data_IF_504413028711
#
_entry.id   IF_504413028711
#
_cell.length_a   1.000
_cell.length_b   1.000
_cell.length_c   1.000
_cell.angle_alpha   90.00
_cell.angle_beta   90.00
_cell.angle_gamma   90.00
#
_symmetry.space_group_name_H-M   'P 1'
#
loop_
_entity.id
_entity.type
_entity.pdbx_description
1 polymer ?
#
# COMPACT_ATOMS: atom_id res chain seq x y z
N UNK A 1 -20.08 1.16 -34.12
CA UNK A 1 -19.25 1.87 -34.58
C UNK A 1 -17.65 1.89 -33.63
N UNK A 2 -17.02 1.66 -35.12
CA UNK A 2 -15.60 1.51 -34.53
C UNK A 2 -14.78 2.48 -34.18
N UNK A 3 -14.06 2.27 -33.20
CA UNK A 3 -13.70 3.24 -32.21
C UNK A 3 -12.45 3.62 -32.77
N UNK A 4 -12.06 5.04 -32.97
CA UNK A 4 -11.22 5.44 -33.93
C UNK A 4 -9.83 5.03 -32.97
N UNK A 5 -8.90 4.33 -33.31
CA UNK A 5 -7.85 3.88 -33.29
C UNK A 5 -6.74 5.15 -32.63
N UNK A 6 -7.03 5.87 -31.79
CA UNK A 6 -5.98 7.29 -30.99
C UNK A 6 -4.69 6.78 -31.23
N UNK A 7 -4.03 7.39 -32.11
CA UNK A 7 -2.12 7.43 -32.19
C UNK A 7 -1.71 6.96 -30.61
N UNK A 8 -1.13 6.20 -30.43
CA UNK A 8 -0.64 5.77 -29.71
C UNK A 8 0.80 6.55 -29.16
N UNK A 9 0.80 7.55 -28.36
CA UNK A 9 1.57 8.41 -27.96
C UNK A 9 2.85 7.59 -28.00
N UNK A 10 4.33 8.21 -28.08
CA UNK A 10 5.44 7.03 -27.58
C UNK A 10 5.62 7.44 -26.15
N UNK A 11 5.99 6.28 -25.38
CA UNK A 11 6.04 6.55 -23.79
C UNK A 11 6.84 7.74 -23.20
N UNK A 12 7.88 8.31 -24.63
CA UNK A 12 8.89 9.27 -23.68
C UNK A 12 8.18 10.74 -23.77
N UNK A 13 6.88 11.11 -24.63
CA UNK A 13 6.28 11.80 -24.81
C UNK A 13 5.00 11.93 -23.71
N UNK A 14 4.53 11.06 -23.74
CA UNK A 14 4.03 10.92 -21.78
C UNK A 14 4.35 10.98 -20.46
N UNK A 15 5.80 10.72 -20.63
CA UNK A 15 6.19 11.41 -19.20
C UNK A 15 6.98 12.87 -19.41
N UNK A 16 7.22 12.86 -20.48
CA UNK A 16 7.63 14.65 -20.99
C UNK A 16 5.73 15.51 -20.87
N UNK A 17 5.05 15.44 -20.90
CA UNK A 17 3.69 16.01 -20.95
C UNK A 17 3.36 16.05 -19.28
N UNK A 18 3.95 15.35 -18.65
CA UNK A 18 3.68 15.77 -17.16
C UNK A 18 4.46 16.90 -16.25
N UNK A 19 3.24 17.67 -15.82
CA UNK A 19 3.53 18.90 -15.13
C UNK A 19 4.30 18.57 -14.03
N UNK A 20 4.58 17.40 -13.29
CA UNK A 20 5.41 16.95 -11.81
C UNK A 20 5.56 15.25 -11.95
N UNK A 21 6.82 15.38 -13.35
CA UNK A 21 7.20 14.13 -13.27
C UNK A 21 7.88 13.49 -11.33
N UNK A 22 8.32 14.16 -10.88
CA UNK A 22 8.24 13.76 -9.75
C UNK A 22 7.25 13.03 -8.74
N UNK A 23 6.03 13.55 -8.52
CA UNK A 23 5.11 13.46 -8.23
C UNK A 23 4.71 11.60 -8.37
N UNK A 24 4.84 11.90 -10.28
CA UNK A 24 4.49 10.98 -10.41
C UNK A 24 5.68 9.03 -10.19
N UNK A 25 6.85 9.65 -10.23
CA UNK A 25 7.12 8.53 -9.68
C UNK A 25 6.93 8.22 -7.94
N UNK A 26 6.90 9.19 -7.13
CA UNK A 26 6.71 8.94 -6.16
C UNK A 26 5.24 7.95 -5.82
N UNK A 27 4.09 8.15 -6.26
CA UNK A 27 3.28 7.68 -6.55
C UNK A 27 3.31 5.67 -6.83
N UNK A 28 4.37 5.72 -7.72
CA UNK A 28 4.66 4.48 -8.64
C UNK A 28 5.74 3.79 -7.22
N UNK A 29 6.29 4.70 -6.76
CA UNK A 29 7.59 4.21 -5.24
C UNK A 29 6.37 3.76 -4.29
N UNK A 30 5.19 4.60 -3.84
CA UNK A 30 4.10 4.49 -2.75
C UNK A 30 3.27 3.28 -3.04
N UNK A 31 3.16 2.50 -4.69
CA UNK A 31 2.86 1.30 -4.75
C UNK A 31 3.24 0.57 -4.44
N UNK A 32 4.87 0.73 -5.12
CA UNK A 32 5.76 -0.43 -4.68
C UNK A 32 5.51 -0.71 -3.14
N UNK A 33 5.61 0.04 -2.05
CA UNK A 33 6.25 0.56 -0.64
C UNK A 33 4.62 -0.51 -0.47
N UNK A 34 3.89 0.05 -0.97
CA UNK A 34 2.07 -0.71 -0.39
C UNK A 34 1.57 -2.37 -0.14
N UNK A 35 2.04 -2.69 -1.87
CA UNK A 35 2.55 -4.14 -2.02
C UNK A 35 3.75 -4.62 -0.81
N UNK A 36 4.72 -4.40 -1.37
CA UNK A 36 5.99 -4.99 -0.31
C UNK A 36 5.33 -5.21 1.27
N UNK A 37 4.45 -3.71 1.64
CA UNK A 37 4.49 -4.07 2.72
C UNK A 37 3.33 -5.23 3.49
N UNK A 38 2.32 -4.91 2.29
CA UNK A 38 1.39 -6.08 3.08
C UNK A 38 2.06 -7.67 2.43
N UNK A 39 2.89 -7.58 1.76
CA UNK A 39 3.53 -9.11 1.54
C UNK A 39 4.52 -9.63 1.80
N UNK A 40 5.14 -8.65 2.78
CA UNK A 40 6.69 -9.11 3.35
C UNK A 40 5.94 -10.01 4.95
N UNK A 41 5.10 -9.55 5.34
CA UNK A 41 4.43 -10.47 6.18
C UNK A 41 4.02 -11.86 5.92
N UNK A 42 3.54 -11.83 4.56
CA UNK A 42 2.71 -13.05 4.24
C UNK A 42 3.45 -14.89 4.75
N UNK A 43 4.67 -14.90 3.90
CA UNK A 43 5.60 -16.09 4.58
C UNK A 43 5.82 -16.31 5.49
N UNK A 44 5.94 -15.09 6.78
CA UNK A 44 5.90 -15.65 7.73
C UNK A 44 4.74 -15.61 8.92
N UNK A 45 3.79 -15.64 8.28
CA UNK A 45 2.77 -15.32 9.40
C UNK A 45 2.62 -16.14 10.09
N UNK A 46 2.20 -17.39 9.52
CA UNK A 46 2.02 -18.65 10.64
C UNK A 46 3.35 -18.95 11.08
N UNK A 47 4.41 -19.11 10.86
CA UNK A 47 5.29 -19.30 12.02
C UNK A 47 5.66 -18.02 13.51
N UNK A 48 5.37 -17.06 12.91
CA UNK A 48 4.96 -16.07 13.98
C UNK A 48 3.45 -15.96 15.01
N UNK A 49 2.37 -16.83 14.31
CA UNK A 49 1.13 -17.18 15.04
C UNK A 49 2.05 -18.64 15.60
N UNK A 50 2.49 -19.34 15.52
CA UNK A 50 3.14 -20.32 15.97
C UNK A 50 3.76 -19.84 17.30
N UNK A 51 4.86 -19.16 17.34
CA UNK A 51 5.46 -18.55 18.25
C UNK A 51 4.65 -17.98 19.29
N UNK A 52 3.88 -17.36 18.83
CA UNK A 52 2.56 -16.85 19.97
C UNK A 52 1.81 -18.05 20.67
N UNK A 53 2.06 -18.55 20.45
CA UNK A 53 1.90 -20.15 21.14
C UNK A 53 0.57 -20.81 20.55
N UNK A 54 0.28 -20.75 19.45
CA UNK A 54 -0.62 -21.14 18.83
C UNK A 54 -0.07 -22.63 18.35
N UNK A 55 -0.31 -23.72 18.57
CA UNK A 55 0.17 -25.03 18.42
C UNK A 55 -1.02 -26.21 17.46
N UNK A 56 -2.08 -25.69 17.89
CA UNK A 56 -3.37 -26.53 17.46
C UNK A 56 -4.19 -25.72 16.43
N UNK A 57 -4.49 -26.15 15.40
CA UNK A 57 -5.24 -25.82 14.07
C UNK A 57 -4.23 -24.57 13.32
N UNK A 58 -3.00 -24.25 13.42
CA UNK A 58 -2.05 -23.81 13.25
C UNK A 58 -2.29 -22.79 11.65
N UNK A 59 -2.80 -23.59 10.84
CA UNK A 59 -3.14 -23.02 9.57
C UNK A 59 -3.92 -22.68 9.10
N UNK A 60 -5.19 -23.13 9.84
CA UNK A 60 -6.68 -22.56 9.90
C UNK A 60 -6.47 -20.97 10.54
N UNK A 61 -5.89 -21.11 11.74
CA UNK A 61 -5.63 -19.74 12.93
C UNK A 61 -5.21 -18.34 11.90
N UNK A 62 -4.01 -19.33 11.06
CA UNK A 62 -3.21 -18.52 10.28
C UNK A 62 -4.05 -17.71 8.98
N UNK A 63 -4.55 -18.49 8.55
CA UNK A 63 -5.84 -18.61 7.28
C UNK A 63 -6.82 -17.21 8.01
N UNK A 64 -7.72 -17.48 9.14
CA UNK A 64 -8.34 -16.23 9.46
C UNK A 64 -7.60 -15.16 9.89
N UNK A 65 -6.54 -15.24 10.12
CA UNK A 65 -5.93 -13.67 10.33
C UNK A 65 -5.74 -12.79 9.08
N UNK A 66 -5.32 -13.89 8.19
CA UNK A 66 -5.01 -13.25 6.55
C UNK A 66 -6.29 -12.92 5.98
N UNK A 67 -7.12 -13.35 5.88
CA UNK A 67 -8.54 -13.78 5.75
C UNK A 67 -8.92 -12.37 6.66
N UNK A 68 -9.01 -11.72 7.95
CA UNK A 68 -9.62 -11.12 8.99
C UNK A 68 -9.22 -9.58 8.06
N UNK A 69 -8.20 -9.06 7.42
CA UNK A 69 -7.43 -8.29 6.63
C UNK A 69 -8.23 -7.94 5.78
N UNK A 70 -8.40 -8.77 4.74
CA UNK A 70 -9.11 -8.55 3.34
C UNK A 70 -10.21 -8.58 3.46
N UNK A 71 -11.11 -8.93 4.39
CA UNK A 71 -12.67 -8.68 4.66
C UNK A 71 -12.99 -7.49 4.83
N UNK A 72 -12.17 -6.80 6.15
CA UNK A 72 -12.05 -5.50 6.94
C UNK A 72 -11.87 -4.51 5.49
N UNK A 73 -10.89 -4.55 4.13
CA UNK A 73 -10.54 -3.72 3.91
C UNK A 73 -11.38 -4.01 3.11
N UNK A 74 -12.12 -5.02 2.61
CA UNK A 74 -13.60 -4.62 1.04
C UNK A 74 -13.99 -4.20 1.99
N UNK A 75 -14.49 -4.29 3.24
CA UNK A 75 -15.63 -3.30 3.81
C UNK A 75 -15.66 -2.02 3.76
N UNK A 76 -14.12 -1.88 4.33
CA UNK A 76 -13.55 0.20 4.35
C UNK A 76 -13.87 0.48 2.92
N UNK A 77 -13.67 -0.22 1.94
CA UNK A 77 -12.77 0.47 0.42
C UNK A 77 -13.80 1.43 0.24
N UNK A 78 -15.47 1.49 -0.22
CA UNK A 78 -16.14 1.89 -0.14
C UNK A 78 -16.14 3.66 0.40
N UNK A 79 -16.30 3.22 1.72
CA UNK A 79 -16.52 4.02 2.53
C UNK A 79 -15.26 4.86 2.28
N UNK A 80 -13.93 4.60 2.56
CA UNK A 80 -13.07 5.27 2.54
C UNK A 80 -12.87 5.93 1.15
N UNK A 81 -12.99 5.59 0.04
CA UNK A 81 -13.10 5.93 -1.56
C UNK A 81 -14.09 6.94 -1.40
N UNK A 82 -15.31 6.96 -1.13
CA UNK A 82 -15.89 8.45 -1.00
C UNK A 82 -15.06 9.61 -0.11
N UNK A 83 -14.70 9.22 1.04
CA UNK A 83 -14.12 10.17 1.86
C UNK A 83 -12.92 10.69 1.30
N UNK A 84 -12.45 9.99 0.77
CA UNK A 84 -11.24 10.80 -0.42
C UNK A 84 -11.87 11.80 -1.06
N UNK A 85 -12.74 11.69 -1.96
CA UNK A 85 -13.32 12.44 -3.20
C UNK A 85 -13.83 13.47 -2.24
N UNK A 86 -14.12 13.69 -0.59
CA UNK A 86 -14.51 14.66 -0.14
C UNK A 86 -13.65 15.73 0.41
N UNK A 87 -12.74 14.94 1.17
CA UNK A 87 -11.69 15.40 1.89
C UNK A 87 -10.30 16.03 1.38
N UNK A 88 -10.01 14.68 0.11
CA UNK A 88 -8.86 14.75 -1.13
C UNK A 88 -8.07 13.42 -0.63
N UNK A 89 -7.87 13.12 -1.71
CA UNK A 89 -7.27 11.80 -1.96
C UNK A 89 -5.64 11.29 -1.52
N UNK A 90 -4.99 12.75 -1.46
CA UNK A 90 -3.62 13.01 -1.09
C UNK A 90 -3.68 12.89 0.30
N UNK A 91 -4.84 14.15 1.25
CA UNK A 91 -4.74 13.64 2.90
C UNK A 91 -5.19 12.54 3.31
N UNK A 92 -6.25 11.79 2.65
CA UNK A 92 -6.36 10.34 2.89
C UNK A 92 -5.36 9.03 2.65
N UNK A 93 -4.34 9.56 1.47
CA UNK A 93 -3.18 8.90 1.56
C UNK A 93 -2.17 8.69 2.76
N UNK A 94 -1.90 10.20 3.20
CA UNK A 94 -0.67 9.89 4.09
C UNK A 94 -1.24 9.80 5.13
N UNK A 95 -2.72 9.64 5.76
CA UNK A 95 -3.80 9.46 6.99
C UNK A 95 -3.48 7.86 6.81
N UNK A 96 -4.07 7.30 5.99
CA UNK A 96 -3.90 6.12 5.94
C UNK A 96 -2.56 5.14 6.12
N UNK A 97 -1.43 5.75 5.33
CA UNK A 97 -0.07 5.57 5.86
C UNK A 97 0.43 5.84 7.11
N UNK A 98 0.26 6.48 7.99
CA UNK A 98 0.22 7.28 9.02
C UNK A 98 -0.15 5.78 10.05
N UNK A 99 -1.41 5.50 9.75
CA UNK A 99 -2.40 4.68 10.54
C UNK A 99 -1.90 3.14 10.12
N UNK A 100 -1.12 3.36 9.17
CA UNK A 100 -0.48 1.64 8.86
C UNK A 100 0.66 1.51 9.48
N UNK A 101 1.65 2.89 9.87
CA UNK A 101 2.78 2.48 10.80
C UNK A 101 1.97 1.92 11.61
N UNK A 102 1.40 2.40 12.81
CA UNK A 102 0.89 2.54 13.67
C UNK A 102 0.61 0.84 14.01
N UNK A 103 -0.42 0.50 13.15
CA UNK A 103 -0.92 -0.76 12.97
C UNK A 103 0.40 -1.82 12.98
N UNK A 104 1.13 -1.79 12.08
CA UNK A 104 2.41 -2.63 12.31
C UNK A 104 3.14 -2.97 13.32
N UNK A 105 3.35 -1.38 13.98
CA UNK A 105 4.10 -1.16 15.30
C UNK A 105 3.27 -2.26 16.26
N UNK A 106 1.39 -1.86 16.05
CA UNK A 106 1.22 -3.01 17.28
C UNK A 106 1.24 -4.78 17.01
N UNK A 107 1.33 -4.37 15.68
CA UNK A 107 1.51 -6.27 14.99
C UNK A 107 3.02 -6.39 15.96
N UNK A 108 3.79 -5.82 15.61
CA UNK A 108 4.89 -6.36 16.17
C UNK A 108 5.12 -6.27 17.95
N UNK A 109 4.14 -5.61 18.49
CA UNK A 109 4.11 -6.49 19.99
C UNK A 109 2.82 -7.20 20.55
N UNK A 110 2.23 -7.90 19.56
CA UNK A 110 0.70 -8.77 19.51
C UNK A 110 1.87 -10.50 20.60
N UNK A 111 0.92 -10.53 21.60
CA UNK A 111 1.50 -11.13 22.67
C UNK A 111 0.13 -12.77 22.50
N UNK A 112 -0.74 -12.37 21.66
CA UNK A 112 -1.57 -13.54 21.26
C UNK A 112 -2.04 -13.49 19.77
N UNK A 113 -2.40 -14.98 19.17
CA UNK A 113 -2.72 -14.92 18.10
C UNK A 113 -4.24 -14.24 17.99
N UNK A 114 -4.89 -14.40 18.83
CA UNK A 114 -6.15 -13.40 18.72
C UNK A 114 -5.96 -11.92 18.59
N UNK A 115 -4.76 -11.02 19.41
CA UNK A 115 -4.96 -10.10 19.38
C UNK A 115 -4.11 -9.81 18.01
N UNK A 116 -3.08 -10.52 17.46
CA UNK A 116 -2.64 -10.06 16.23
C UNK A 116 -4.10 -10.40 14.93
N UNK A 117 -4.80 -10.64 15.07
CA UNK A 117 -6.21 -11.24 14.35
C UNK A 117 -6.49 -9.64 14.00
N UNK A 118 -7.02 -9.30 15.27
CA UNK A 118 -7.64 -7.97 15.77
C UNK A 118 -6.92 -6.60 15.07
N UNK A 119 -5.33 -6.36 15.52
CA UNK A 119 -4.83 -5.91 14.72
C UNK A 119 -4.61 -5.85 12.78
N UNK A 120 -4.19 -7.30 12.58
CA UNK A 120 -4.51 -7.18 11.04
C UNK A 120 -6.42 -7.08 10.88
N UNK A 121 -7.17 -7.16 11.65
CA UNK A 121 -8.61 -6.60 11.31
C UNK A 121 -8.71 -5.06 11.02
N UNK A 122 -8.06 -4.51 11.98
CA UNK A 122 -7.81 -2.74 12.08
C UNK A 122 -7.11 -2.75 10.82
N UNK A 123 -6.40 -3.19 10.67
CA UNK A 123 -5.26 -2.17 9.20
C UNK A 123 -6.25 -2.78 7.89
N UNK A 124 -7.03 -3.64 7.70
CA UNK A 124 -7.57 -3.75 6.62
C UNK A 124 -8.35 -2.70 6.55
N UNK A 125 -9.11 -2.30 7.72
CA UNK A 125 -10.03 -1.05 8.03
C UNK A 125 -9.45 0.47 7.64
N UNK A 126 -8.13 0.20 7.97
CA UNK A 126 -7.34 1.70 6.95
C UNK A 126 -6.48 1.67 5.78
N UNK A 127 -5.89 0.41 5.52
CA UNK A 127 -5.75 0.37 4.18
C UNK A 127 -6.85 -0.18 3.01
N UNK A 128 -7.98 -0.42 3.09
CA UNK A 128 -8.78 -0.49 1.70
C UNK A 128 -8.95 1.24 1.06
N UNK A 129 -8.20 2.31 1.80
CA UNK A 129 -8.28 3.58 0.78
C UNK A 129 -6.52 3.64 0.20
N UNK A 130 -5.91 2.96 0.49
CA UNK A 130 -4.14 3.01 -0.02
C UNK A 130 -4.30 2.95 -1.65
N UNK A 131 -4.94 1.43 -1.99
CA UNK A 131 -4.82 1.25 -3.54
C UNK A 131 -5.62 2.63 -4.48
N UNK A 132 -7.30 2.83 -4.19
CA UNK A 132 -8.04 3.01 -4.36
C UNK A 132 -7.44 4.63 -4.56
N UNK A 133 -6.50 5.44 -3.46
CA UNK A 133 -6.16 6.61 -3.35
C UNK A 133 -5.49 7.04 -4.43
N UNK A 134 -3.93 6.18 -4.07
CA UNK A 134 -2.82 6.37 -5.56
C UNK A 134 -3.80 6.44 -7.04
N UNK A 135 -4.72 5.48 -7.23
CA UNK A 135 -5.39 5.02 -8.72
C UNK A 135 -5.53 7.11 -8.93
N UNK A 136 -6.61 7.26 -7.97
CA UNK A 136 -7.19 8.18 -7.73
C UNK A 136 -6.61 9.75 -7.82
N UNK A 137 -5.69 9.85 -7.34
CA UNK A 137 -4.22 10.67 -8.21
C UNK A 137 -3.69 10.63 -8.97
N UNK A 138 -3.01 9.57 -9.77
CA UNK A 138 -2.69 9.31 -10.64
C UNK A 138 -3.66 9.43 -11.86
N UNK A 139 -4.79 9.10 -11.90
CA UNK A 139 -6.01 9.48 -12.91
C UNK A 139 -6.45 11.23 -12.59
N UNK A 140 -6.32 11.70 -11.83
CA UNK A 140 -6.11 13.18 -11.98
C UNK A 140 -5.27 13.48 -12.61
N UNK A 141 -4.08 13.12 -12.89
CA UNK A 141 -2.77 14.17 -12.84
C UNK A 141 -2.15 13.61 -14.49
N UNK A 142 -2.94 12.84 -14.86
CA UNK A 142 -2.45 11.74 -16.17
C UNK A 142 -3.72 12.48 -17.33
N UNK A 143 -3.53 13.13 -18.24
CA UNK A 143 -3.82 12.85 -19.44
C UNK A 143 -4.95 12.02 -19.96
N UNK A 144 -5.77 12.33 -20.03
CA UNK A 144 -6.79 10.79 -21.21
C UNK A 144 -6.21 10.04 -21.74
N UNK A 145 -5.04 10.75 -22.93
CA UNK A 145 -4.32 9.83 -23.99
C UNK A 145 -3.48 8.92 -23.32
N UNK A 146 -2.74 9.02 -22.01
CA UNK A 146 -1.98 8.30 -21.60
C UNK A 146 -1.54 7.70 -20.51
N UNK A 147 -3.70 7.62 -19.88
CA UNK A 147 -4.09 7.03 -18.63
C UNK A 147 -3.49 5.67 -18.53
N UNK A 148 -3.91 4.51 -19.63
CA UNK A 148 -3.66 3.40 -19.89
C UNK A 148 -2.24 2.68 -19.29
N UNK A 149 -1.15 3.92 -19.95
CA UNK A 149 -0.17 3.32 -19.71
C UNK A 149 0.83 4.01 -18.54
N UNK A 150 0.24 4.78 -17.73
CA UNK A 150 0.59 5.00 -17.03
C UNK A 150 0.18 4.16 -15.60
N UNK A 151 -1.25 3.80 -15.52
CA UNK A 151 -1.62 2.36 -14.77
C UNK A 151 -1.20 1.31 -15.18
N UNK A 152 -0.56 1.00 -16.24
CA UNK A 152 0.06 -0.05 -16.39
C UNK A 152 1.74 -0.21 -15.58
N UNK A 153 2.19 0.98 -15.95
CA UNK A 153 3.22 1.39 -15.20
C UNK A 153 3.35 1.33 -13.51
N UNK A 154 2.35 2.02 -13.31
CA UNK A 154 1.97 1.55 -11.70
C UNK A 154 1.65 0.39 -11.12
N UNK A 155 1.33 -0.66 -12.41
CA UNK A 155 1.28 -1.80 -11.90
C UNK A 155 2.16 -2.91 -11.93
N UNK A 156 3.14 -2.54 -12.48
CA UNK A 156 4.58 -3.17 -12.85
C UNK A 156 5.41 -2.59 -11.08
N UNK A 157 5.44 -1.78 -10.76
CA UNK A 157 5.68 -1.13 -9.43
C UNK A 157 5.21 -1.80 -8.48
N UNK A 158 3.34 -1.82 -8.51
CA UNK A 158 2.80 -2.86 -7.90
C UNK A 158 3.15 -4.42 -7.91
N UNK A 159 3.20 -5.07 -8.42
CA UNK A 159 3.64 -6.50 -8.78
C UNK A 159 4.88 -6.13 -8.14
N UNK A 160 6.05 -5.77 -8.27
CA UNK A 160 7.61 -5.83 -8.01
C UNK A 160 7.53 -5.62 -6.65
N UNK A 161 6.81 -5.26 -5.65
CA UNK A 161 6.38 -4.96 -3.83
C UNK A 161 5.97 -5.91 -4.08
N UNK A 162 4.71 -7.04 -4.41
CA UNK A 162 4.92 -8.40 -4.28
C UNK A 162 5.82 -9.53 -4.75
N UNK A 163 6.33 -9.17 -5.25
CA UNK A 163 7.61 -10.46 -5.50
C UNK A 163 8.96 -9.71 -4.11
N UNK A 164 9.51 -8.57 -4.19
CA UNK A 164 10.31 -8.46 -3.27
C UNK A 164 9.84 -8.30 -2.38
N UNK A 165 8.71 -8.33 -2.10
CA UNK A 165 8.12 -8.60 -0.14
C UNK A 165 8.22 -9.08 0.46
N UNK A 166 7.87 -10.85 0.24
CA UNK A 166 7.94 -12.05 0.07
C UNK A 166 9.42 -11.89 0.66
N UNK A 167 10.08 -12.31 -0.21
CA UNK A 167 11.33 -12.28 -0.22
C UNK A 167 12.72 -11.36 0.82
N UNK A 168 12.17 -10.39 1.10
CA UNK A 168 12.90 -9.60 1.69
C UNK A 168 12.19 -9.63 3.44
N UNK A 169 10.77 -9.79 3.48
CA UNK A 169 10.88 -10.18 4.48
C UNK A 169 10.69 -11.37 5.34
N UNK A 170 11.22 -12.46 4.51
CA UNK A 170 11.70 -13.77 4.98
C UNK A 170 13.21 -13.82 5.51
N UNK A 171 14.00 -12.74 4.62
CA UNK A 171 15.36 -12.80 5.07
C UNK A 171 15.26 -11.97 6.01
N UNK A 172 14.33 -10.96 6.24
CA UNK A 172 14.36 -9.88 7.76
C UNK A 172 14.17 -10.99 8.71
N UNK A 173 12.64 -11.74 8.91
CA UNK A 173 12.70 -13.17 10.14
C UNK A 173 13.80 -14.27 9.77
N UNK A 174 14.45 -14.67 9.21
CA UNK A 174 15.45 -15.49 9.10
C UNK A 174 16.94 -14.89 9.94
N UNK A 175 17.17 -13.40 9.79
CA UNK A 175 18.42 -12.62 10.22
C UNK A 175 17.93 -12.24 11.49
N UNK A 176 16.71 -11.67 12.04
CA UNK A 176 16.27 -10.53 13.20
C UNK A 176 15.15 -11.23 13.41
N UNK A 177 14.29 -12.03 13.60
CA UNK A 177 13.52 -12.60 13.98
C UNK A 177 11.68 -11.78 13.69
N UNK A 178 10.96 -12.86 13.79
CA UNK A 178 9.62 -12.17 12.88
C UNK A 178 9.52 -10.51 13.44
N UNK A 179 9.51 -10.07 15.11
CA UNK A 179 9.18 -8.91 14.62
C UNK A 179 9.95 -7.80 14.56
N UNK A 180 11.11 -7.93 14.05
CA UNK A 180 12.10 -7.00 13.21
C UNK A 180 11.36 -6.95 12.09
N UNK A 181 10.42 -7.80 11.03
CA UNK A 181 9.67 -7.40 9.76
C UNK A 181 8.62 -6.64 10.23
N UNK A 182 8.06 -6.50 11.17
CA UNK A 182 6.87 -5.41 11.25
C UNK A 182 7.78 -4.14 11.34
N UNK A 183 8.27 -3.77 12.06
CA UNK A 183 9.43 -2.82 12.53
C UNK A 183 10.21 -2.28 10.86
N UNK A 184 10.83 -3.07 10.11
CA UNK A 184 10.92 -2.55 9.09
C UNK A 184 10.25 -2.35 7.72
N UNK A 185 8.67 -3.21 7.99
CA UNK A 185 7.92 -2.84 7.00
C UNK A 185 7.31 -1.21 7.82
N UNK A 186 7.30 -1.39 9.11
CA UNK A 186 6.58 0.22 9.51
C UNK A 186 7.63 1.74 9.06
N UNK A 187 8.90 1.19 9.07
CA UNK A 187 10.02 2.01 8.45
C UNK A 187 9.69 2.83 6.77
N UNK A 188 9.72 1.63 6.19
CA UNK A 188 9.11 1.68 4.77
C UNK A 188 8.12 2.57 4.74
N UNK A 189 6.89 1.99 5.01
CA UNK A 189 5.89 2.44 5.02
C UNK A 189 5.96 4.62 5.52
N UNK A 190 6.68 4.92 6.81
CA UNK A 190 6.98 5.90 7.49
C UNK A 190 8.08 7.08 6.23
N UNK A 191 8.95 5.99 5.73
CA UNK A 191 9.29 7.07 4.93
C UNK A 191 9.06 7.51 3.51
N UNK A 192 7.96 6.27 3.14
CA UNK A 192 6.68 6.57 1.91
C UNK A 192 5.92 7.61 2.20
N UNK A 193 5.59 7.83 3.42
CA UNK A 193 4.68 8.44 3.75
C UNK A 193 5.33 9.97 4.09
N UNK A 194 6.60 9.77 4.93
CA UNK A 194 7.46 11.20 4.69
C UNK A 194 7.49 11.89 2.91
N UNK A 195 8.12 10.64 2.09
CA UNK A 195 7.84 11.58 0.75
C UNK A 195 6.68 11.77 0.20
N UNK A 196 6.07 11.11 0.69
CA UNK A 196 4.29 11.77 0.28
C UNK A 196 3.95 13.58 0.55
N UNK A 197 4.37 13.00 1.75
CA UNK A 197 4.19 14.42 2.78
C UNK A 197 4.79 15.92 2.24
N UNK A 198 6.07 15.49 2.06
CA UNK A 198 7.17 16.76 1.58
C UNK A 198 6.74 16.79 0.15
N UNK A 199 6.19 15.98 -0.90
CA UNK A 199 5.41 16.48 -2.23
C UNK A 199 4.26 16.90 -2.22
N UNK A 200 3.15 16.50 -1.68
CA UNK A 200 2.35 17.11 -1.39
C UNK A 200 1.90 18.51 -0.49
N UNK A 201 3.15 18.57 0.38
CA UNK A 201 3.23 20.18 0.46
C UNK A 201 3.77 21.28 -0.19
N UNK A 202 4.65 20.96 -1.18
CA UNK A 202 5.00 21.61 -2.33
C UNK A 202 3.82 21.90 -3.41
N UNK A 203 2.99 21.20 -3.16
CA UNK A 203 2.35 21.30 -4.61
C UNK A 203 0.61 22.02 -3.99
N UNK A 204 0.51 21.92 -2.19
CA UNK A 204 -0.43 22.67 -1.79
C UNK A 204 -0.35 24.04 -1.54
N UNK A 205 1.29 23.99 -1.92
CA UNK A 205 1.57 25.97 -2.04
C UNK A 205 1.49 26.53 -3.56
N UNK A 206 1.18 25.90 -4.37
CA UNK A 206 0.92 26.22 -5.79
C UNK A 206 -0.15 26.27 -6.26
N UNK A 207 -1.60 25.83 -5.60
CA UNK A 207 -2.38 25.85 -5.19
C UNK A 207 -3.29 25.17 -6.61
N UNK A 208 -2.86 23.72 -6.93
CA UNK A 208 -2.98 23.15 -8.07
C UNK A 208 -3.38 21.68 -7.59
N UNK A 209 -3.72 21.65 -6.03
CA UNK A 209 -4.53 20.35 -6.31
C UNK A 209 -6.41 20.17 -5.47
#
# INVERSE_FOLDING_TARGET
>A
QPVAKEKAIPTKEVFSSFKYPRLLVNLFLTSFVIQFSAQSIGPILALYVRDLGQSENLLFVSGLIVSSMGFSSMMSAGILGKLGDKVGNHRLLVAAQIYSVIIYLLCAHATSPLQLGLYRFLFGLGTGALIPGVNALLSKMTPKSGISRIFAFNQVFFYLGGVIGPMAGSAVAGYLGYHAVFYATAACVAFSCLCNLVQFRSLLKVKEI
#
